data_IF_573047217265
#
_entry.id   IF_573047217265
#
_cell.length_a   1.000
_cell.length_b   1.000
_cell.length_c   1.000
_cell.angle_alpha   90.00
_cell.angle_beta   90.00
_cell.angle_gamma   90.00
#
_symmetry.space_group_name_H-M   'P 1'
#
loop_
_entity.id
_entity.type
_entity.pdbx_description
1 polymer ?
#
# COMPACT_ATOMS: atom_id res chain seq x y z
N UNK A 1 15.84 -2.14 10.02
CA UNK A 1 15.38 -2.20 9.08
C UNK A 1 16.66 -0.86 8.34
N UNK A 2 17.06 -1.11 7.22
CA UNK A 2 17.97 -0.37 6.33
C UNK A 2 18.03 0.89 6.48
N UNK A 3 18.87 1.83 6.11
CA UNK A 3 18.85 3.39 6.10
C UNK A 3 17.97 3.85 4.78
N UNK A 4 18.34 2.51 3.40
CA UNK A 4 17.51 3.40 2.22
C UNK A 4 16.47 3.47 2.33
N UNK A 5 15.62 2.16 2.93
CA UNK A 5 13.96 1.88 3.24
C UNK A 5 13.83 3.23 3.81
N UNK A 6 14.34 3.59 5.00
CA UNK A 6 13.65 4.52 5.83
C UNK A 6 13.73 5.84 4.79
N UNK A 7 14.23 6.09 4.16
CA UNK A 7 14.10 7.32 3.68
C UNK A 7 13.58 7.21 2.18
N UNK A 8 13.31 6.02 1.59
CA UNK A 8 12.00 6.03 0.86
C UNK A 8 10.59 6.49 1.06
N UNK A 9 10.81 5.31 2.28
CA UNK A 9 8.92 5.93 3.19
C UNK A 9 8.87 7.39 3.38
N UNK A 10 10.12 8.41 3.97
CA UNK A 10 9.96 9.22 4.19
C UNK A 10 9.61 10.14 3.02
N UNK A 11 10.32 9.99 1.78
CA UNK A 11 10.23 10.41 0.29
C UNK A 11 8.69 10.64 0.13
N UNK A 12 8.24 9.27 0.09
CA UNK A 12 7.03 8.67 -0.27
C UNK A 12 5.49 9.85 0.56
N UNK A 13 5.88 9.41 1.90
CA UNK A 13 5.20 10.27 2.60
C UNK A 13 4.69 11.63 2.64
N UNK A 14 6.04 12.40 2.59
CA UNK A 14 6.03 13.68 1.84
C UNK A 14 5.17 13.96 0.43
N UNK A 15 5.81 13.22 -0.48
CA UNK A 15 5.08 13.45 -1.51
C UNK A 15 3.38 13.04 -1.65
N UNK A 16 2.91 12.23 -0.72
CA UNK A 16 1.12 11.82 -0.81
C UNK A 16 1.04 12.57 0.68
N UNK A 17 1.48 13.59 1.42
CA UNK A 17 0.83 14.59 2.34
C UNK A 17 0.32 13.18 3.41
N UNK A 18 1.43 12.07 3.89
CA UNK A 18 1.03 11.17 4.74
C UNK A 18 1.79 10.94 5.67
N UNK A 19 1.38 10.55 7.03
CA UNK A 19 2.68 10.22 8.00
C UNK A 19 3.38 9.14 7.99
N UNK A 20 5.00 9.22 7.69
CA UNK A 20 5.80 7.83 7.80
C UNK A 20 5.04 6.88 8.65
N UNK A 21 4.94 7.36 10.00
CA UNK A 21 4.16 5.98 10.43
C UNK A 21 2.44 5.74 10.10
N UNK A 22 2.01 5.69 8.98
CA UNK A 22 0.62 5.82 8.08
C UNK A 22 1.17 5.11 7.16
N UNK A 23 2.45 5.07 6.34
CA UNK A 23 2.98 4.27 5.35
C UNK A 23 3.39 2.86 5.80
N UNK A 24 4.22 3.13 6.83
CA UNK A 24 4.56 1.81 7.56
C UNK A 24 3.36 0.86 8.06
N UNK A 25 2.72 1.63 8.47
CA UNK A 25 1.39 0.78 8.78
C UNK A 25 1.08 -0.03 7.93
N UNK A 26 0.84 0.55 6.35
CA UNK A 26 -0.23 0.18 5.70
C UNK A 26 0.61 -1.07 5.36
N UNK A 27 1.99 -0.98 5.10
CA UNK A 27 2.89 -1.57 4.30
C UNK A 27 3.17 -3.12 4.85
N UNK A 28 2.58 -2.95 6.68
CA UNK A 28 2.69 -3.64 7.68
C UNK A 28 1.58 -4.75 7.53
N UNK A 29 0.16 -3.98 7.48
CA UNK A 29 -1.23 -4.84 7.16
C UNK A 29 -0.86 -5.28 5.22
N UNK A 30 0.14 -5.06 5.01
CA UNK A 30 -0.53 -5.48 3.53
C UNK A 30 0.14 -6.76 3.54
N UNK A 31 2.02 -6.97 3.85
CA UNK A 31 2.93 -8.13 3.98
C UNK A 31 1.85 -9.10 5.42
N UNK A 32 0.94 -8.53 6.17
CA UNK A 32 0.23 -9.57 6.84
C UNK A 32 -0.93 -10.21 6.00
N UNK A 33 -1.12 -9.55 5.04
CA UNK A 33 -2.64 -9.53 4.31
C UNK A 33 -2.28 -10.97 3.28
N UNK A 34 -0.66 -10.33 2.62
CA UNK A 34 0.04 -11.41 1.81
C UNK A 34 0.01 -12.63 2.91
N UNK A 35 0.31 -13.09 3.95
CA UNK A 35 0.93 -14.21 4.74
C UNK A 35 -0.75 -14.64 5.07
N UNK A 36 -1.90 -14.24 5.11
CA UNK A 36 -3.49 -14.31 5.69
C UNK A 36 -4.19 -14.43 5.02
N UNK A 37 -5.11 -15.63 5.10
CA UNK A 37 -6.35 -15.31 4.28
C UNK A 37 -7.38 -13.91 5.08
N UNK A 38 -8.13 -13.21 4.01
CA UNK A 38 -9.07 -12.16 4.50
C UNK A 38 -9.56 -13.11 5.88
N UNK A 39 -10.33 -14.22 5.94
CA UNK A 39 -10.66 -14.25 7.04
C UNK A 39 -9.78 -14.57 9.01
N UNK A 40 -8.75 -15.06 8.25
CA UNK A 40 -7.75 -15.06 9.53
C UNK A 40 -7.65 -13.76 10.05
N UNK A 41 -7.35 -12.39 8.88
CA UNK A 41 -7.31 -11.26 9.17
C UNK A 41 -8.09 -10.65 9.82
N UNK A 42 -9.42 -10.97 9.19
CA UNK A 42 -10.80 -10.34 9.80
C UNK A 42 -10.93 -10.53 11.57
N UNK A 43 -10.29 -11.89 11.57
CA UNK A 43 -10.19 -12.34 12.67
C UNK A 43 -9.15 -11.47 13.81
N UNK A 44 -8.05 -11.17 13.48
CA UNK A 44 -7.09 -10.57 14.10
C UNK A 44 -7.60 -8.97 14.34
N UNK A 45 -7.52 -8.11 13.18
CA UNK A 45 -7.67 -6.24 13.04
C UNK A 45 -8.75 -6.10 12.94
N UNK A 46 -10.13 -6.86 13.10
CA UNK A 46 -12.08 -6.57 12.48
C UNK A 46 -12.03 -6.56 11.09
N UNK A 47 -13.24 -6.24 10.61
CA UNK A 47 -13.46 -6.39 9.46
C UNK A 47 -13.06 -4.90 8.93
N UNK A 48 -13.65 -3.97 9.32
CA UNK A 48 -13.76 -2.65 9.25
C UNK A 48 -12.23 -2.43 8.24
N UNK A 49 -11.03 -2.79 9.88
CA UNK A 49 -9.38 -2.15 9.34
C UNK A 49 -8.54 -3.37 7.74
N UNK A 50 -9.68 -4.46 7.80
CA UNK A 50 -9.28 -5.49 6.41
C UNK A 50 -10.37 -4.34 5.12
N UNK A 51 -11.30 -4.06 5.55
CA UNK A 51 -11.96 -3.77 4.22
C UNK A 51 -11.45 -2.33 3.69
N UNK A 52 -10.73 -1.25 4.59
CA UNK A 52 -10.09 -0.24 4.22
C UNK A 52 -8.56 -0.38 3.63
N UNK A 53 -8.14 -1.66 3.56
CA UNK A 53 -7.26 -1.70 3.43
C UNK A 53 -7.41 -2.33 2.16
N UNK A 54 -8.29 -3.63 1.95
CA UNK A 54 -8.50 -3.96 0.76
C UNK A 54 -8.88 -2.67 -0.50
N UNK A 55 -9.97 -1.77 -0.05
CA UNK A 55 -10.01 -0.23 -0.71
C UNK A 55 -8.87 0.46 -1.12
N UNK A 56 -7.41 0.16 -0.13
CA UNK A 56 -6.55 1.15 -0.59
C UNK A 56 -5.63 0.32 -1.70
N UNK A 57 -5.30 -1.13 -1.31
CA UNK A 57 -4.74 -1.68 -2.46
C UNK A 57 -5.75 -1.64 -3.61
N UNK A 58 -6.76 -1.46 -3.81
CA UNK A 58 -7.63 -1.81 -5.28
C UNK A 58 -7.20 -0.31 -5.71
N UNK A 59 -7.00 0.98 -5.01
CA UNK A 59 -6.36 2.07 -5.53
C UNK A 59 -5.30 2.07 -6.66
N UNK A 60 -4.25 1.45 -5.72
CA UNK A 60 -2.80 0.98 -5.74
C UNK A 60 -3.10 0.56 -6.96
N UNK A 61 -3.70 -0.66 -6.83
CA UNK A 61 -3.53 -1.85 -8.35
C UNK A 61 -4.33 -0.58 -9.46
N UNK A 62 -5.35 0.09 -9.60
CA UNK A 62 -5.52 0.62 -10.83
C UNK A 62 -4.81 2.27 -10.98
N UNK A 63 -4.14 2.53 -9.93
CA UNK A 63 -3.10 3.67 -10.36
C UNK A 63 -2.07 3.14 -11.06
N UNK A 64 -1.54 1.74 -10.47
CA UNK A 64 -0.04 1.54 -11.26
C UNK A 64 -0.74 0.97 -12.87
N UNK A 65 -1.85 0.54 -13.09
CA UNK A 65 -2.45 0.22 -14.08
C UNK A 65 -2.37 1.32 -15.07
N UNK A 66 -3.08 2.67 -14.45
CA UNK A 66 -3.08 3.92 -15.04
C UNK A 66 -1.37 4.16 -15.78
N UNK A 67 -1.04 4.06 -14.90
CA UNK A 67 0.81 4.67 -15.07
C UNK A 67 1.57 3.84 -16.31
N UNK A 68 1.24 2.28 -16.01
CA UNK A 68 1.33 1.21 -17.03
C UNK A 68 1.45 1.99 -18.21
N UNK A 69 -0.09 1.94 -19.00
CA UNK A 69 -0.81 2.64 -19.98
C UNK A 69 -0.50 3.62 -20.42
N UNK A 70 -0.23 4.96 -19.40
CA UNK A 70 0.30 5.84 -19.86
C UNK A 70 1.99 5.91 -20.17
N UNK A 71 3.02 5.14 -19.63
CA UNK A 71 3.95 4.62 -20.19
C UNK A 71 3.98 3.71 -21.73
N UNK A 72 3.14 3.07 -21.45
CA UNK A 72 2.97 2.41 -23.27
C UNK A 72 2.79 3.18 -24.36
N UNK A 73 2.03 4.08 -23.67
CA UNK A 73 1.02 5.81 -24.59
C UNK A 73 2.61 6.45 -24.92
N UNK A 74 3.63 6.45 -24.17
CA UNK A 74 4.09 7.46 -24.53
C UNK A 74 5.61 6.43 -25.43
N UNK A 75 5.80 5.77 -25.67
CA UNK A 75 6.31 4.41 -26.56
C UNK A 75 6.28 4.64 -27.68
N UNK A 76 5.03 5.08 -28.01
CA UNK A 76 4.64 4.96 -29.58
C UNK A 76 4.63 6.06 -30.65
#
# INVERSE_FOLDING_TARGET
>A
MESWILNAVRKYAEEKGLSVSAVLARGALREIAASHTPATRTAMYGAGAVATQEADEQIVVEDLACAIDEHRGETT
#
